data_IF_185475173569
#
_entry.id   IF_185475173569
#
_cell.length_a   1.000
_cell.length_b   1.000
_cell.length_c   1.000
_cell.angle_alpha   90.00
_cell.angle_beta   90.00
_cell.angle_gamma   90.00
#
_symmetry.space_group_name_H-M   'P 1'
#
loop_
_entity.id
_entity.type
_entity.pdbx_description
1 polymer ?
#
# COMPACT_ATOMS: atom_id res chain seq x y z
N UNK A 1 -12.24 19.83 -24.83
CA UNK A 1 -12.16 21.10 -25.56
C UNK A 1 -12.54 22.00 -24.64
N UNK A 2 -12.33 23.40 -24.48
CA UNK A 2 -12.21 24.50 -23.80
C UNK A 2 -13.65 24.66 -23.61
N UNK A 3 -14.33 24.67 -22.52
CA UNK A 3 -15.12 25.42 -22.64
C UNK A 3 -15.66 27.44 -23.22
N UNK A 4 -16.56 28.07 -23.42
CA UNK A 4 -16.35 29.22 -23.76
C UNK A 4 -17.49 30.03 -22.59
N UNK A 5 -17.24 31.11 -22.19
CA UNK A 5 -18.31 31.81 -21.76
C UNK A 5 -18.84 32.72 -22.52
N UNK A 6 -19.82 33.93 -21.48
CA UNK A 6 -21.00 34.80 -22.65
C UNK A 6 -19.95 35.63 -23.18
N UNK A 7 -18.60 35.70 -22.34
CA UNK A 7 -17.91 36.78 -22.93
C UNK A 7 -16.31 36.62 -23.85
N UNK A 8 -16.42 35.20 -24.03
CA UNK A 8 -16.07 34.79 -24.91
C UNK A 8 -14.33 33.89 -24.68
N UNK A 9 -14.16 33.86 -22.59
CA UNK A 9 -12.76 33.20 -22.24
C UNK A 9 -13.35 32.20 -22.10
N UNK A 10 -12.21 31.44 -22.70
CA UNK A 10 -11.59 30.11 -22.93
C UNK A 10 -11.83 28.91 -21.57
N UNK A 11 -12.78 28.60 -20.54
CA UNK A 11 -13.01 27.72 -19.30
C UNK A 11 -11.94 26.49 -19.63
N UNK A 12 -10.82 26.08 -19.11
CA UNK A 12 -10.25 25.16 -18.63
C UNK A 12 -11.31 23.75 -17.94
N UNK A 13 -11.32 22.65 -18.23
CA UNK A 13 -11.30 21.81 -17.16
C UNK A 13 -10.76 21.87 -15.52
N UNK A 14 -11.48 21.64 -14.50
CA UNK A 14 -10.31 21.56 -13.62
C UNK A 14 -10.58 20.10 -13.26
N UNK A 15 -8.91 19.60 -12.71
CA UNK A 15 -8.13 18.51 -12.77
C UNK A 15 -7.40 18.58 -11.39
N UNK A 16 -6.94 17.06 -11.61
CA UNK A 16 -6.28 16.67 -10.30
C UNK A 16 -4.72 15.72 -11.11
N UNK A 17 -3.70 15.39 -10.59
CA UNK A 17 -2.91 14.24 -10.36
C UNK A 17 -2.41 13.86 -9.22
N UNK A 18 -1.77 12.60 -9.14
CA UNK A 18 -1.06 11.84 -8.91
C UNK A 18 0.34 11.96 -9.28
N UNK A 19 1.35 12.18 -8.59
CA UNK A 19 2.41 12.17 -9.21
C UNK A 19 3.03 11.18 -8.41
N UNK A 20 4.00 9.92 -9.33
CA UNK A 20 4.79 9.25 -8.65
C UNK A 20 6.07 8.95 -9.64
N UNK A 21 7.60 8.72 -9.32
CA UNK A 21 8.45 8.43 -10.18
C UNK A 21 8.21 6.82 -10.72
N UNK A 22 8.49 7.18 -11.95
CA UNK A 22 7.93 6.03 -13.21
C UNK A 22 8.45 5.28 -13.17
N UNK A 23 9.30 4.68 -12.68
CA UNK A 23 9.75 3.47 -12.43
C UNK A 23 11.09 3.50 -10.75
N UNK A 24 11.18 2.19 -10.07
CA UNK A 24 12.17 2.39 -8.86
C UNK A 24 13.34 3.27 -9.02
N UNK A 25 13.36 3.87 -7.71
CA UNK A 25 13.93 5.24 -7.59
C UNK A 25 15.38 4.28 -7.27
N UNK A 26 16.61 4.99 -8.14
CA UNK A 26 18.01 3.98 -8.28
C UNK A 26 18.77 5.58 -7.78
N UNK A 27 18.74 6.25 -7.09
CA UNK A 27 19.55 8.01 -6.97
C UNK A 27 18.37 8.84 -6.11
N UNK A 28 18.43 10.18 -7.09
CA UNK A 28 17.52 11.35 -6.80
C UNK A 28 16.12 10.96 -7.03
N UNK A 29 15.05 11.91 -6.06
CA UNK A 29 14.20 11.92 -6.94
C UNK A 29 13.64 12.63 -8.47
N UNK A 30 12.48 12.53 -9.42
CA UNK A 30 12.12 13.18 -10.70
C UNK A 30 12.40 14.77 -9.90
N UNK A 31 12.56 15.95 -11.08
CA UNK A 31 12.12 16.91 -10.59
C UNK A 31 11.05 17.21 -10.30
N UNK A 32 10.36 17.77 -9.35
CA UNK A 32 8.85 17.94 -8.93
C UNK A 32 8.25 18.30 -10.30
N UNK A 33 8.39 19.28 -11.37
CA UNK A 33 7.30 19.85 -12.78
C UNK A 33 7.66 18.82 -13.23
N UNK A 34 7.26 17.64 -12.79
CA UNK A 34 6.75 16.26 -14.08
C UNK A 34 8.23 15.62 -14.80
N UNK A 35 9.04 15.59 -13.45
CA UNK A 35 9.89 14.93 -13.84
C UNK A 35 11.12 15.35 -15.07
N UNK A 36 12.14 14.83 -15.60
CA UNK A 36 13.44 15.74 -16.24
C UNK A 36 13.45 14.28 -17.19
N UNK A 37 14.82 14.26 -18.16
CA UNK A 37 15.00 13.85 -18.94
C UNK A 37 15.89 12.42 -18.45
N UNK A 38 15.97 12.48 -17.34
CA UNK A 38 16.88 11.25 -16.97
C UNK A 38 16.11 10.23 -15.92
N UNK A 39 14.86 11.22 -15.49
CA UNK A 39 13.81 10.71 -13.90
C UNK A 39 12.32 11.20 -14.69
N UNK A 40 12.11 10.00 -15.37
CA UNK A 40 10.12 10.37 -15.62
C UNK A 40 9.77 9.94 -14.61
N UNK A 41 8.45 10.82 -14.79
CA UNK A 41 7.42 10.70 -13.53
C UNK A 41 5.85 9.98 -14.22
N UNK A 42 5.61 9.22 -13.54
CA UNK A 42 4.06 8.63 -13.81
C UNK A 42 3.33 9.77 -13.00
N UNK A 43 1.99 10.38 -13.88
CA UNK A 43 1.17 10.88 -13.47
C UNK A 43 -0.34 10.49 -13.81
N UNK A 44 -1.30 9.63 -12.38
CA UNK A 44 -2.50 9.65 -12.54
C UNK A 44 -3.32 10.70 -12.66
N UNK A 45 -3.99 11.15 -13.56
CA UNK A 45 -4.69 12.69 -14.39
C UNK A 45 -5.95 12.22 -14.01
N UNK A 46 -6.85 13.27 -13.40
CA UNK A 46 -8.48 12.85 -13.50
C UNK A 46 -8.46 14.24 -14.04
N UNK A 47 -9.53 14.50 -14.69
CA UNK A 47 -10.60 15.90 -15.45
C UNK A 47 -11.92 15.36 -14.97
N UNK A 48 -12.57 16.95 -14.63
CA UNK A 48 -13.44 17.27 -14.49
C UNK A 48 -14.90 17.16 -15.28
N UNK A 49 -14.70 17.21 -16.59
CA UNK A 49 -15.22 17.24 -17.56
C UNK A 49 -15.55 16.20 -18.81
N UNK A 50 -14.52 15.14 -18.27
CA UNK A 50 -14.73 13.66 -19.34
C UNK A 50 -14.60 12.71 -17.93
N UNK A 51 -14.81 12.72 -16.69
CA UNK A 51 -14.50 12.08 -15.20
C UNK A 51 -13.61 11.07 -15.96
N UNK A 52 -12.87 11.23 -16.63
CA UNK A 52 -11.71 9.94 -16.87
C UNK A 52 -10.40 10.19 -15.71
N UNK A 53 -9.88 9.11 -16.00
CA UNK A 53 -8.58 9.35 -15.27
C UNK A 53 -8.01 7.97 -16.31
N UNK A 54 -6.18 8.50 -16.26
CA UNK A 54 -5.19 8.42 -17.28
C UNK A 54 -4.16 7.76 -16.23
N UNK A 55 -3.32 7.31 -17.22
CA UNK A 55 -1.86 7.36 -16.75
C UNK A 55 -0.98 7.96 -17.49
N UNK A 56 -0.16 8.80 -17.50
CA UNK A 56 0.23 9.59 -18.62
C UNK A 56 2.26 9.35 -17.72
N UNK A 57 2.95 9.58 -18.69
CA UNK A 57 4.43 9.33 -18.40
C UNK A 57 5.04 11.05 -18.70
N UNK A 58 5.58 11.53 -18.30
CA UNK A 58 6.25 12.74 -18.31
C UNK A 58 7.59 12.89 -17.87
N UNK A 59 8.58 13.62 -19.07
CA UNK A 59 9.87 13.89 -18.65
C UNK A 59 10.12 15.31 -18.68
N UNK A 60 9.24 15.82 -17.85
CA UNK A 60 9.30 17.67 -17.84
C UNK A 60 8.01 18.25 -18.14
N UNK A 61 7.15 19.07 -17.22
CA UNK A 61 6.16 19.76 -17.58
C UNK A 61 6.04 19.91 -19.33
N UNK A 62 6.90 20.40 -20.32
CA UNK A 62 6.50 20.27 -21.32
C UNK A 62 5.88 19.07 -22.17
N UNK A 63 6.61 18.29 -21.47
CA UNK A 63 5.66 16.74 -22.25
C UNK A 63 4.48 16.52 -21.93
N UNK A 64 3.65 16.87 -20.92
CA UNK A 64 2.52 16.90 -20.54
C UNK A 64 1.45 17.04 -21.34
N UNK A 65 1.06 15.62 -22.14
CA UNK A 65 0.38 15.74 -23.46
C UNK A 65 -0.91 14.28 -22.96
N UNK A 66 -2.31 15.01 -21.98
CA UNK A 66 -3.26 14.06 -21.62
C UNK A 66 -4.00 13.72 -22.74
N UNK A 67 -4.11 14.50 -23.91
CA UNK A 67 -4.67 13.90 -25.02
C UNK A 67 -4.40 13.28 -25.77
N UNK A 68 -2.95 12.44 -25.81
CA UNK A 68 -2.34 12.01 -26.60
C UNK A 68 -2.61 10.37 -26.08
N UNK A 69 -3.24 9.89 -24.50
CA UNK A 69 -3.29 8.74 -23.95
C UNK A 69 -4.55 8.18 -23.97
N UNK A 70 -4.65 6.82 -24.71
CA UNK A 70 -5.95 6.54 -24.78
C UNK A 70 -5.92 5.27 -24.01
N UNK A 71 -5.17 4.83 -22.90
CA UNK A 71 -4.61 3.62 -22.25
C UNK A 71 -4.61 4.30 -20.77
N UNK A 72 -5.94 3.56 -19.65
CA UNK A 72 -5.66 4.42 -18.50
C UNK A 72 -4.28 3.76 -17.66
N UNK A 73 -3.30 2.81 -18.46
CA UNK A 73 -2.13 2.41 -17.92
C UNK A 73 -2.01 1.05 -16.42
N UNK A 74 -3.56 0.80 -16.39
CA UNK A 74 -4.06 0.00 -15.50
C UNK A 74 -4.52 0.63 -13.95
N UNK A 75 -4.82 1.77 -14.17
CA UNK A 75 -5.32 2.99 -12.73
C UNK A 75 -6.83 3.04 -13.64
N UNK A 76 -7.85 2.89 -12.36
CA UNK A 76 -9.35 3.04 -12.27
C UNK A 76 -9.36 4.10 -10.78
N UNK A 77 -10.91 4.47 -11.62
CA UNK A 77 -11.53 5.16 -10.34
C UNK A 77 -12.45 6.31 -11.09
N UNK A 78 -12.96 7.62 -9.94
CA UNK A 78 -13.48 8.16 -10.53
C UNK A 78 -13.88 9.26 -9.63
N UNK A 79 -14.50 10.45 -10.65
CA UNK A 79 -14.79 11.55 -9.70
C UNK A 79 -16.21 11.90 -9.46
N UNK A 80 -16.63 12.76 -8.10
CA UNK A 80 -17.42 13.31 -7.56
C UNK A 80 -17.60 15.04 -7.44
N UNK A 81 -18.25 15.63 -8.08
CA UNK A 81 -18.32 16.97 -7.51
C UNK A 81 -19.45 17.09 -7.02
N UNK A 82 -19.67 17.83 -5.58
CA UNK A 82 -20.63 17.91 -4.74
C UNK A 82 -20.69 19.57 -3.74
N UNK A 83 -21.24 20.94 -4.22
CA UNK A 83 -21.02 21.70 -3.70
C UNK A 83 -19.68 22.58 -3.47
N UNK A 84 -19.00 22.29 -4.83
CA UNK A 84 -17.90 22.83 -5.10
C UNK A 84 -16.60 22.28 -4.75
N UNK A 85 -16.90 20.72 -4.12
CA UNK A 85 -15.93 20.14 -3.47
C UNK A 85 -15.79 18.72 -4.67
N UNK A 86 -14.67 18.46 -5.06
CA UNK A 86 -14.04 17.40 -5.97
C UNK A 86 -13.67 16.17 -4.89
N UNK A 87 -14.23 15.34 -4.95
CA UNK A 87 -13.72 13.57 -4.16
C UNK A 87 -13.22 12.80 -5.08
N UNK A 88 -11.98 12.60 -6.07
CA UNK A 88 -11.48 11.49 -6.60
C UNK A 88 -10.94 10.28 -5.93
N UNK A 89 -11.63 9.13 -6.74
CA UNK A 89 -11.10 8.28 -5.66
C UNK A 89 -9.86 7.25 -7.26
N UNK A 90 -9.00 6.97 -7.20
CA UNK A 90 -7.26 6.15 -8.06
C UNK A 90 -6.82 5.32 -7.22
N UNK A 91 -6.89 4.01 -8.02
CA UNK A 91 -6.98 2.64 -7.81
C UNK A 91 -6.18 2.35 -8.61
N UNK A 92 -5.12 1.32 -8.61
CA UNK A 92 -4.35 0.56 -9.01
C UNK A 92 -3.58 -0.90 -8.11
N UNK A 93 -3.54 -1.79 -8.88
CA UNK A 93 -2.59 -3.00 -8.34
C UNK A 93 -1.12 -2.96 -7.56
N UNK A 94 -1.17 -3.08 -6.24
CA UNK A 94 0.56 -2.55 -5.48
C UNK A 94 1.95 -2.92 -6.85
N UNK A 95 1.20 -4.20 -7.26
CA UNK A 95 2.68 -5.10 -8.18
C UNK A 95 1.74 -4.95 -9.48
N UNK A 96 2.81 -4.73 -10.24
CA UNK A 96 2.55 -4.51 -11.64
C UNK A 96 2.99 -5.56 -12.90
N UNK A 97 2.66 -6.27 -13.71
CA UNK A 97 3.41 -7.35 -14.63
C UNK A 97 5.02 -6.57 -14.92
N UNK A 98 5.26 -5.38 -15.56
CA UNK A 98 6.59 -4.67 -16.00
C UNK A 98 7.18 -3.67 -14.35
N UNK A 99 7.52 -4.57 -13.65
CA UNK A 99 8.34 -4.25 -12.72
C UNK A 99 9.52 -3.55 -12.52
N UNK A 100 10.19 -3.77 -13.79
CA UNK A 100 11.51 -3.04 -14.24
C UNK A 100 11.34 -1.55 -14.93
N UNK A 101 10.04 -1.25 -15.39
CA UNK A 101 9.96 -0.22 -16.42
C UNK A 101 8.28 0.69 -15.16
N UNK A 102 7.63 -0.15 -14.60
CA UNK A 102 6.72 0.68 -13.89
C UNK A 102 7.22 0.64 -12.45
N UNK A 103 6.96 2.06 -11.59
CA UNK A 103 7.03 1.87 -9.75
C UNK A 103 5.61 0.93 -9.48
N UNK A 104 6.95 0.26 -8.41
CA UNK A 104 6.02 -0.80 -7.79
C UNK A 104 5.39 -0.16 -6.20
N UNK A 105 4.87 -0.42 -5.73
CA UNK A 105 3.73 0.04 -4.50
C UNK A 105 4.44 -0.62 -3.51
N UNK A 106 5.32 -0.61 -2.59
CA UNK A 106 5.94 -1.82 -1.81
C UNK A 106 5.46 -1.34 -0.51
N UNK A 107 4.94 -2.45 0.73
CA UNK A 107 4.63 -2.06 1.57
C UNK A 107 5.57 -1.95 2.32
N UNK A 108 5.88 -1.41 3.31
CA UNK A 108 6.77 -0.82 4.54
C UNK A 108 8.10 0.02 3.70
N UNK A 109 8.10 0.52 2.57
CA UNK A 109 8.59 1.05 1.72
C UNK A 109 8.23 2.90 1.49
N UNK A 110 9.04 3.56 1.34
CA UNK A 110 8.72 5.30 1.56
C UNK A 110 8.50 5.23 -0.53
N UNK A 111 7.11 5.61 -0.84
CA UNK A 111 6.60 5.77 -2.02
C UNK A 111 6.95 7.56 -2.14
N UNK A 112 7.66 8.34 -2.87
CA UNK A 112 7.91 9.49 -3.13
C UNK A 112 6.27 9.81 -4.10
N UNK A 113 5.59 11.01 -3.58
CA UNK A 113 4.11 11.32 -4.13
C UNK A 113 4.27 12.68 -4.35
N UNK A 114 3.82 13.12 -5.22
CA UNK A 114 2.97 14.82 -4.79
C UNK A 114 1.80 14.43 -5.74
N UNK A 115 0.83 15.96 -5.71
CA UNK A 115 -0.52 16.29 -5.74
C UNK A 115 -0.11 17.34 -6.47
N UNK A 116 -0.87 17.65 -7.86
CA UNK A 116 -1.31 18.63 -8.48
C UNK A 116 -1.95 18.65 -8.88
N UNK A 117 -3.04 20.23 -9.12
CA UNK A 117 -4.58 20.60 -8.73
C UNK A 117 -4.45 21.39 -10.41
N UNK A 118 -5.57 22.17 -10.87
CA UNK A 118 -5.94 22.67 -12.27
C UNK A 118 -6.83 23.04 -11.89
N UNK A 119 -6.69 24.55 -11.58
CA UNK A 119 -8.17 25.33 -11.30
C UNK A 119 -8.47 25.72 -12.31
N UNK A 120 -9.19 25.11 -13.68
CA UNK A 120 -9.72 25.43 -14.89
C UNK A 120 -10.07 26.88 -15.18
N UNK A 121 -11.04 27.34 -14.08
CA UNK A 121 -11.95 27.95 -14.10
C UNK A 121 -10.79 29.73 -14.42
N UNK A 122 -9.66 29.27 -13.41
CA UNK A 122 -8.66 30.79 -13.64
C UNK A 122 -8.02 30.53 -14.47
N UNK A 123 -8.35 29.86 -15.57
CA UNK A 123 -7.45 29.63 -16.56
C UNK A 123 -5.91 28.23 -16.60
N UNK A 124 -6.06 27.86 -15.50
CA UNK A 124 -4.73 26.48 -15.48
C UNK A 124 -5.14 25.63 -16.21
N UNK A 125 -4.53 25.17 -17.28
CA UNK A 125 -4.16 24.09 -18.42
C UNK A 125 -2.41 23.37 -18.22
N UNK A 126 -2.59 23.02 -18.96
CA UNK A 126 -1.60 22.40 -19.52
C UNK A 126 -0.52 21.66 -18.50
N UNK A 127 1.22 22.07 -18.69
CA UNK A 127 2.11 21.27 -18.25
C UNK A 127 2.57 22.37 -17.15
N UNK A 128 2.25 23.47 -17.48
CA UNK A 128 2.38 24.78 -16.93
C UNK A 128 1.93 25.85 -15.84
N UNK A 129 0.96 25.47 -16.36
CA UNK A 129 -0.16 26.68 -15.23
C UNK A 129 -1.02 25.82 -14.49
N UNK A 130 -0.27 25.50 -13.23
CA UNK A 130 -0.85 24.49 -11.80
C UNK A 130 -0.44 24.66 -10.96
N UNK A 131 -1.20 24.04 -10.09
CA UNK A 131 -0.81 24.00 -8.81
C UNK A 131 -0.05 22.65 -8.16
N UNK A 132 1.50 22.57 -7.93
CA UNK A 132 1.67 21.29 -7.36
C UNK A 132 2.09 21.69 -5.78
N UNK A 133 2.56 20.34 -5.33
CA UNK A 133 2.70 20.06 -3.59
C UNK A 133 4.53 19.83 -4.37
N UNK A 134 5.49 19.77 -2.98
CA UNK A 134 6.50 19.46 -2.89
C UNK A 134 6.20 17.90 -2.83
N UNK A 135 7.46 17.35 -2.83
CA UNK A 135 7.26 15.84 -3.01
C UNK A 135 7.11 15.16 -1.25
N UNK A 136 6.16 14.53 -1.31
CA UNK A 136 5.92 13.97 0.30
C UNK A 136 6.50 12.16 0.02
N UNK A 137 6.29 11.86 1.18
CA UNK A 137 6.63 9.96 1.34
C UNK A 137 5.22 9.55 1.09
N UNK A 138 4.57 8.89 0.71
CA UNK A 138 3.69 7.65 1.32
C UNK A 138 4.24 6.62 1.30
N UNK A 139 3.57 6.26 2.83
CA UNK A 139 4.14 5.14 3.20
C UNK A 139 2.75 3.79 3.92
N UNK A 140 3.05 2.71 3.04
CA UNK A 140 2.34 2.09 3.33
C UNK A 140 2.32 0.77 4.55
N UNK A 141 1.70 0.76 5.00
CA UNK A 141 2.30 -0.12 6.43
C UNK A 141 1.52 -1.09 6.02
N UNK A 142 2.89 -2.37 6.37
CA UNK A 142 2.91 -4.05 5.97
C UNK A 142 1.65 -4.38 6.90
N UNK A 143 1.26 -5.32 6.60
CA UNK A 143 -0.05 -6.09 7.21
C UNK A 143 1.11 -6.76 8.63
N UNK A 144 0.36 -6.56 9.84
CA UNK A 144 0.88 -7.31 10.83
C UNK A 144 1.25 -8.59 10.76
N UNK A 145 2.03 -9.35 10.97
CA UNK A 145 2.34 -10.54 10.76
C UNK A 145 2.09 -11.64 12.17
N UNK A 146 0.63 -12.44 11.25
CA UNK A 146 -0.17 -13.87 12.06
C UNK A 146 0.86 -14.42 13.45
N UNK A 147 2.15 -14.45 13.23
CA UNK A 147 3.16 -15.84 13.87
C UNK A 147 3.02 -15.44 15.40
N UNK A 148 2.92 -13.94 16.11
CA UNK A 148 2.53 -13.91 17.83
C UNK A 148 1.44 -15.15 18.21
N UNK A 149 0.78 -14.85 17.13
CA UNK A 149 -0.95 -15.52 17.59
C UNK A 149 -0.61 -16.98 16.75
N UNK A 150 -0.17 -17.27 16.16
CA UNK A 150 0.50 -19.05 15.74
C UNK A 150 1.18 -19.65 17.03
N UNK A 151 2.28 -18.92 17.09
CA UNK A 151 2.91 -19.47 18.46
C UNK A 151 1.94 -19.36 20.01
N UNK A 152 0.97 -18.23 20.16
CA UNK A 152 0.21 -18.52 21.02
C UNK A 152 -0.37 -19.68 21.10
N UNK A 153 -1.03 -19.98 19.99
CA UNK A 153 -2.16 -21.25 20.34
C UNK A 153 -0.97 -22.14 20.34
N UNK A 154 0.00 -22.67 19.38
CA UNK A 154 0.98 -24.09 19.64
C UNK A 154 1.44 -24.13 20.99
N UNK A 155 1.44 -23.01 21.82
CA UNK A 155 2.09 -22.76 23.41
C UNK A 155 1.15 -23.30 23.87
N UNK A 156 -0.71 -23.30 23.96
CA UNK A 156 -1.21 -23.45 24.44
C UNK A 156 -1.88 -24.91 24.12
N UNK A 157 -1.48 -25.40 23.06
CA UNK A 157 -1.82 -26.80 22.30
C UNK A 157 -0.73 -27.54 23.30
N UNK A 158 0.86 -27.28 23.61
CA UNK A 158 1.45 -27.57 23.77
C UNK A 158 1.58 -27.92 25.28
N UNK A 159 0.65 -27.22 25.78
CA UNK A 159 0.64 -26.93 27.49
C UNK A 159 -0.11 -28.08 27.93
N UNK A 160 -1.59 -27.93 26.97
CA UNK A 160 -2.13 -29.03 27.35
C UNK A 160 -1.94 -30.31 26.81
N UNK A 161 -1.15 -30.98 26.30
CA UNK A 161 -0.32 -31.76 25.63
C UNK A 161 0.43 -32.43 27.38
N UNK A 162 1.00 -31.50 27.24
CA UNK A 162 1.85 -32.13 28.71
C UNK A 162 1.24 -32.09 29.59
N UNK A 163 0.14 -31.18 30.16
CA UNK A 163 -0.74 -31.43 30.94
C UNK A 163 -1.63 -32.97 31.62
N UNK A 164 -1.85 -33.26 29.77
CA UNK A 164 -2.82 -34.53 30.29
C UNK A 164 -1.58 -35.73 30.10
N UNK A 165 -0.38 -35.70 29.51
CA UNK A 165 0.68 -36.71 30.10
C UNK A 165 0.56 -36.77 30.90
N UNK A 166 0.99 -35.44 32.28
CA UNK A 166 1.26 -35.63 33.30
C UNK A 166 -0.07 -36.60 34.36
N UNK A 167 -1.06 -35.74 33.68
CA UNK A 167 -2.70 -36.78 34.69
C UNK A 167 -2.40 -38.10 34.15
N UNK A 168 -2.17 -38.62 33.01
CA UNK A 168 -2.04 -40.02 32.51
C UNK A 168 -0.57 -40.80 33.60
N UNK A 169 0.28 -39.78 33.54
CA UNK A 169 1.19 -40.60 34.17
C UNK A 169 0.96 -40.65 35.29
N UNK A 170 0.30 -39.66 36.44
CA UNK A 170 0.11 -39.67 37.95
C UNK A 170 -0.81 -40.93 38.04
N UNK A 171 -2.41 -40.47 37.17
CA UNK A 171 -3.40 -41.75 37.23
C UNK A 171 -2.57 -43.52 36.82
N UNK A 172 -2.04 -43.54 36.25
CA UNK A 172 -1.28 -45.27 35.69
C UNK A 172 -0.35 -45.27 36.87
N UNK A 173 0.88 -45.05 37.27
CA UNK A 173 1.97 -45.09 37.96
C UNK A 173 1.96 -45.39 39.43
N UNK A 174 0.36 -44.76 40.03
CA UNK A 174 0.19 -44.75 41.34
C UNK A 174 -0.31 -46.72 41.68
N UNK A 175 -0.21 -47.70 41.06
CA UNK A 175 -0.36 -48.71 41.01
C UNK A 175 0.71 -49.56 41.24
N UNK A 176 2.21 -49.44 41.80
CA UNK A 176 3.14 -49.61 42.85
C UNK A 176 4.00 -49.77 43.98
N UNK A 177 2.93 -49.90 44.90
CA UNK A 177 3.51 -50.26 46.30
C UNK A 177 4.14 -51.02 46.37
N UNK A 178 5.69 -50.55 46.79
CA UNK A 178 6.31 -51.81 47.09
C UNK A 178 6.02 -52.54 48.47
N UNK A 179 6.05 -54.09 48.17
CA UNK A 179 5.33 -54.83 49.35
C UNK A 179 6.09 -54.53 50.42
N UNK A 180 5.86 -54.05 51.69
CA UNK A 180 6.57 -54.70 52.88
C UNK A 180 6.30 -55.69 53.39
N UNK A 181 6.78 -56.57 52.79
CA UNK A 181 6.59 -58.20 53.54
C UNK A 181 7.95 -58.40 54.34
N UNK A 182 8.06 -58.48 55.98
CA UNK A 182 8.29 -58.87 56.28
C UNK A 182 9.30 -60.47 56.95
N UNK A 183 10.36 -59.85 57.67
CA UNK A 183 10.74 -61.59 57.91
C UNK A 183 11.68 -61.41 59.46
N UNK A 184 10.76 -61.30 60.65
CA UNK A 184 11.24 -61.92 61.66
C UNK A 184 11.79 -62.94 61.48
N UNK A 185 13.23 -63.54 61.92
CA UNK A 185 13.49 -64.95 62.16
C UNK A 185 14.58 -64.41 63.29
N UNK A 186 14.15 -64.79 64.56
CA UNK A 186 14.57 -65.05 66.33
C UNK A 186 15.87 -66.51 65.93
N UNK A 187 16.78 -65.89 66.73
CA UNK A 187 17.84 -67.23 67.08
C UNK A 187 18.43 -67.18 68.51
N UNK A 188 17.95 -67.88 69.66
CA UNK A 188 18.44 -67.92 70.68
C UNK A 188 19.92 -68.13 71.01
N UNK A 189 20.03 -68.03 72.77
CA UNK A 189 20.97 -68.33 73.34
C UNK A 189 22.58 -68.93 72.90
N UNK A 190 23.54 -69.40 73.45
CA UNK A 190 24.04 -68.80 74.98
C UNK A 190 25.44 -67.73 74.86
#
# INVERSE_FOLDING_TARGET
KPGETDEGEQIYADAMALQFPSKKLVGEKPYFLMGDSDNSTDLWYWRNDTNAIIKLQTSGYKTFDPDGVEETGGVEGSGVTDNGQYRVVMKRALHTKDAENEVQFVEGEFLPITMTVWDGSNGETGGDMRTVTAWYNLYLEPEPSKAPMYLAVAGIAFGLVIMSTAVYVTKNGNGHAPDADGQAHGGATD
#
